data_IF_103365199171
#
_entry.id   IF_103365199171
#
_cell.length_a   1.000
_cell.length_b   1.000
_cell.length_c   1.000
_cell.angle_alpha   90.00
_cell.angle_beta   90.00
_cell.angle_gamma   90.00
#
_symmetry.space_group_name_H-M   'P 1'
#
loop_
_entity.id
_entity.type
_entity.pdbx_description
1 polymer ?
#
# COMPACT_ATOMS: atom_id res chain seq x y z
N UNK A 1 32.19 21.84 -12.85
CA UNK A 1 32.54 20.50 -12.47
C UNK A 1 31.75 19.93 -13.47
N UNK A 2 32.45 18.48 -14.37
CA UNK A 2 31.35 18.21 -15.59
C UNK A 2 30.73 17.13 -14.74
N UNK A 3 29.35 17.20 -15.24
CA UNK A 3 28.22 15.87 -14.84
C UNK A 3 28.45 14.96 -15.42
N UNK A 4 29.31 13.91 -14.48
CA UNK A 4 29.84 12.35 -15.43
C UNK A 4 28.49 11.85 -16.13
N UNK A 5 28.58 11.14 -17.38
CA UNK A 5 27.92 10.35 -18.27
C UNK A 5 26.96 9.98 -17.00
N UNK A 6 25.51 9.85 -17.13
CA UNK A 6 24.41 8.63 -16.28
C UNK A 6 25.21 7.18 -16.36
N UNK A 7 25.92 7.13 -15.43
CA UNK A 7 27.25 5.71 -15.40
C UNK A 7 25.71 4.10 -15.41
N UNK A 8 25.62 3.34 -15.80
CA UNK A 8 25.30 2.15 -16.76
C UNK A 8 24.75 1.67 -14.96
N UNK A 9 25.62 1.69 -14.04
CA UNK A 9 24.63 1.61 -12.53
C UNK A 9 23.43 1.64 -12.60
N UNK A 10 23.46 3.22 -12.52
CA UNK A 10 21.72 3.44 -12.51
C UNK A 10 20.59 2.91 -13.52
N UNK A 11 20.77 2.74 -14.47
CA UNK A 11 20.07 2.27 -15.43
C UNK A 11 19.99 0.37 -15.00
N UNK A 12 20.80 -0.36 -14.38
CA UNK A 12 20.19 -1.67 -13.58
C UNK A 12 19.58 -1.80 -12.54
N UNK A 13 20.18 -0.30 -11.38
CA UNK A 13 19.13 -0.35 -10.11
C UNK A 13 18.15 0.05 -10.40
N UNK A 14 17.92 0.82 -11.59
CA UNK A 14 16.24 2.09 -12.07
C UNK A 14 15.23 0.71 -12.34
N UNK A 15 15.91 -0.02 -13.28
CA UNK A 15 14.88 -1.47 -13.57
C UNK A 15 14.70 -2.13 -12.45
N UNK A 16 15.40 -2.60 -11.82
CA UNK A 16 15.17 -3.62 -10.52
C UNK A 16 14.17 -3.15 -9.19
N UNK A 17 14.10 -1.41 -8.92
CA UNK A 17 13.54 -0.82 -8.18
C UNK A 17 12.26 -0.10 -9.19
N UNK A 18 12.11 -0.44 -9.78
CA UNK A 18 10.62 -0.26 -10.55
C UNK A 18 10.02 -1.48 -10.52
N UNK A 19 10.52 -2.35 -10.95
CA UNK A 19 9.53 -3.87 -10.34
C UNK A 19 9.31 -3.81 -9.40
N UNK A 20 10.04 -3.62 -7.87
CA UNK A 20 9.58 -3.51 -6.74
C UNK A 20 8.50 -2.70 -6.27
N UNK A 21 8.29 -1.22 -7.03
CA UNK A 21 7.67 -0.23 -6.74
C UNK A 21 6.24 -0.55 -7.47
N UNK A 22 6.24 -1.58 -8.48
CA UNK A 22 5.22 -1.99 -9.03
C UNK A 22 4.30 -3.27 -8.10
N UNK A 23 5.18 -3.93 -7.38
CA UNK A 23 4.78 -5.01 -6.47
C UNK A 23 4.35 -3.87 -5.15
N UNK A 24 5.12 -3.31 -4.42
CA UNK A 24 4.53 -2.81 -3.84
C UNK A 24 3.17 -1.38 -3.83
N UNK A 25 3.11 -1.05 -5.31
CA UNK A 25 2.08 -0.06 -5.40
C UNK A 25 0.76 -1.61 -5.49
N UNK A 26 0.82 -2.71 -5.80
CA UNK A 26 -0.05 -3.54 -6.28
C UNK A 26 -0.49 -3.99 -4.60
N UNK A 27 0.27 -3.93 -3.70
CA UNK A 27 0.19 -4.83 -2.28
C UNK A 27 -0.73 -3.50 -1.10
N UNK A 28 -0.20 -2.82 -1.71
CA UNK A 28 -1.22 -1.35 -1.15
C UNK A 28 -2.40 -1.32 -1.67
N UNK A 29 -2.29 -1.02 -2.84
CA UNK A 29 -3.54 -1.32 -3.55
C UNK A 29 -4.68 -2.08 -2.95
N UNK A 30 -4.38 -3.95 -2.65
CA UNK A 30 -4.78 -4.88 -2.35
C UNK A 30 -5.02 -4.46 -0.93
N UNK A 31 -4.38 -4.07 0.23
CA UNK A 31 -4.78 -4.28 1.28
C UNK A 31 -5.64 -2.97 1.35
N UNK A 32 -5.67 -1.77 0.48
CA UNK A 32 -6.80 -0.39 0.85
C UNK A 32 -7.95 -1.16 0.23
N UNK A 33 -7.74 -1.92 -1.45
CA UNK A 33 -9.03 -2.14 -1.50
C UNK A 33 -10.40 -3.02 -0.55
N UNK A 34 -9.68 -3.93 -0.02
CA UNK A 34 -10.22 -4.57 1.16
C UNK A 34 -10.57 -4.09 2.50
N UNK A 35 -9.80 -2.74 2.77
CA UNK A 35 -10.31 -2.00 3.54
C UNK A 35 -11.15 -1.44 3.41
N UNK A 36 -11.32 -0.71 2.43
CA UNK A 36 -12.46 0.08 1.64
C UNK A 36 -13.47 -1.36 1.40
N UNK A 37 -13.80 -1.78 1.25
CA UNK A 37 -14.92 -3.09 1.22
C UNK A 37 -15.13 -3.31 2.90
N UNK A 38 -14.36 -3.51 3.21
CA UNK A 38 -14.66 -4.15 5.51
C UNK A 38 -15.25 -2.78 5.54
N UNK A 39 -14.61 -2.15 5.83
CA UNK A 39 -14.98 -0.77 6.35
C UNK A 39 -16.27 -0.23 5.91
N UNK A 40 -16.89 -0.24 4.33
CA UNK A 40 -18.01 -0.12 3.40
C UNK A 40 -19.09 -0.80 3.88
N UNK A 41 -18.98 -1.99 4.12
CA UNK A 41 -19.75 -2.88 4.31
C UNK A 41 -20.32 -3.29 5.28
N UNK A 42 -18.90 -3.15 6.45
CA UNK A 42 -18.94 -3.71 7.97
C UNK A 42 -19.93 -2.65 8.79
N UNK A 43 -19.92 -1.70 8.37
CA UNK A 43 -19.98 0.22 8.63
C UNK A 43 -20.40 0.02 10.46
N UNK A 44 -18.67 0.68 10.99
CA UNK A 44 -18.44 0.66 12.15
C UNK A 44 -19.20 -0.06 13.14
N UNK A 45 -19.84 -1.16 13.03
CA UNK A 45 -20.65 -1.73 14.24
C UNK A 45 -20.20 -1.04 15.53
N UNK A 46 -19.97 -0.30 16.43
CA UNK A 46 -19.91 -0.38 17.44
C UNK A 46 -21.02 -0.88 18.36
N UNK A 47 -20.78 -2.32 18.37
CA UNK A 47 -21.75 -3.08 19.46
C UNK A 47 -21.84 -2.27 20.61
N UNK A 48 -22.95 -1.45 20.88
CA UNK A 48 -23.12 -0.84 22.50
C UNK A 48 -22.67 -1.84 23.22
N UNK A 49 -21.80 -1.56 24.11
CA UNK A 49 -21.32 -2.48 24.93
C UNK A 49 -22.14 -2.72 26.22
N UNK A 50 -22.98 -2.04 26.32
CA UNK A 50 -24.29 -1.82 27.49
C UNK A 50 -25.60 -2.65 27.51
N UNK A 51 -25.75 -4.24 26.67
CA UNK A 51 -26.52 -4.69 27.99
C UNK A 51 -25.91 -5.50 29.27
N UNK A 52 -26.15 -4.67 30.17
CA UNK A 52 -25.98 -5.27 31.58
C UNK A 52 -27.55 -5.74 31.56
N UNK A 53 -27.32 -6.75 31.20
CA UNK A 53 -28.88 -8.02 31.36
C UNK A 53 -28.85 -7.76 32.77
N UNK A 54 -30.26 -6.71 33.37
CA UNK A 54 -30.70 -7.11 34.79
C UNK A 54 -32.12 -8.23 34.55
#
# INVERSE_FOLDING_TARGET
>A
MSFRDQHDLHKRRFSRNLGLGLVLAAFVALVFGLTVVKVGVEGFAMKPQNEVQD
#
